data_IF_725804561617
#
_entry.id   IF_725804561617
#
_cell.length_a   1.000
_cell.length_b   1.000
_cell.length_c   1.000
_cell.angle_alpha   90.00
_cell.angle_beta   90.00
_cell.angle_gamma   90.00
#
_symmetry.space_group_name_H-M   'P 1'
#
loop_
_entity.id
_entity.type
_entity.pdbx_description
1 polymer ?
#
# COMPACT_ATOMS: atom_id res chain seq x y z
N UNK A 1 -32.70 91.42 -31.04
CA UNK A 1 -31.93 91.89 -32.09
C UNK A 1 -30.10 91.46 -31.38
N UNK A 2 -29.54 90.89 -32.58
CA UNK A 2 -28.53 90.48 -32.76
C UNK A 2 -27.90 89.53 -31.13
N UNK A 3 -26.91 88.28 -31.51
CA UNK A 3 -25.99 87.82 -32.64
C UNK A 3 -24.88 87.20 -31.76
N UNK A 4 -24.72 85.71 -31.90
CA UNK A 4 -23.18 85.37 -31.95
C UNK A 4 -22.49 85.38 -30.17
N UNK A 5 -21.80 84.38 -29.99
CA UNK A 5 -20.88 83.32 -30.70
C UNK A 5 -20.60 82.34 -29.44
N UNK A 6 -20.32 81.17 -29.84
CA UNK A 6 -19.66 80.13 -29.56
C UNK A 6 -18.30 80.40 -28.15
N UNK A 7 -17.32 79.86 -27.11
CA UNK A 7 -16.13 79.49 -27.35
C UNK A 7 -16.52 77.69 -26.13
N UNK A 8 -15.79 77.02 -27.06
CA UNK A 8 -15.63 75.60 -25.95
C UNK A 8 -14.56 75.61 -24.88
N UNK A 9 -14.75 74.68 -23.80
CA UNK A 9 -14.23 74.72 -22.80
C UNK A 9 -14.43 73.02 -22.67
N UNK A 10 -13.27 72.53 -22.82
CA UNK A 10 -13.53 71.18 -22.33
C UNK A 10 -12.84 70.64 -20.99
N UNK A 11 -13.54 70.53 -20.05
CA UNK A 11 -13.36 70.06 -18.68
C UNK A 11 -13.89 68.57 -18.59
N UNK A 12 -12.73 67.85 -18.02
CA UNK A 12 -12.53 66.39 -17.86
C UNK A 12 -12.96 66.05 -16.49
N UNK A 13 -13.74 65.33 -15.87
CA UNK A 13 -13.93 64.09 -14.55
C UNK A 13 -14.67 63.22 -14.78
N UNK A 14 -14.01 62.11 -14.72
CA UNK A 14 -14.11 60.78 -13.72
C UNK A 14 -15.04 60.61 -12.88
N UNK A 15 -16.04 59.19 -13.16
CA UNK A 15 -16.54 58.38 -12.57
C UNK A 15 -16.98 57.14 -13.85
N UNK A 16 -17.16 55.82 -13.25
CA UNK A 16 -16.25 54.73 -12.11
C UNK A 16 -16.71 53.56 -12.62
N UNK A 17 -15.94 52.94 -11.88
CA UNK A 17 -16.44 51.47 -12.09
C UNK A 17 -15.79 50.35 -13.33
N UNK A 18 -14.72 49.97 -13.79
CA UNK A 18 -14.42 48.65 -14.58
C UNK A 18 -15.40 47.63 -13.60
N UNK A 19 -15.80 46.99 -14.64
CA UNK A 19 -16.74 45.11 -14.48
C UNK A 19 -15.25 44.66 -14.97
N UNK A 20 -13.89 44.60 -13.79
CA UNK A 20 -13.53 43.29 -14.17
C UNK A 20 -14.38 41.57 -13.70
N UNK A 21 -14.43 41.28 -15.10
CA UNK A 21 -14.99 40.06 -15.40
C UNK A 21 -14.28 38.92 -14.64
N UNK A 22 -14.94 38.51 -13.31
CA UNK A 22 -14.04 37.37 -12.46
C UNK A 22 -13.87 36.09 -13.91
N UNK A 23 -12.54 36.07 -15.07
CA UNK A 23 -12.88 35.08 -15.69
C UNK A 23 -12.45 33.73 -14.66
N UNK A 24 -13.38 33.32 -14.16
CA UNK A 24 -13.02 31.83 -13.15
C UNK A 24 -12.19 30.71 -13.82
N UNK A 25 -11.31 30.67 -12.94
CA UNK A 25 -10.05 29.71 -12.93
C UNK A 25 -10.94 28.70 -12.80
N UNK A 26 -10.76 27.97 -14.05
CA UNK A 26 -11.37 26.81 -14.12
C UNK A 26 -9.98 26.06 -14.28
N UNK A 27 -9.51 26.00 -12.47
CA UNK A 27 -8.56 25.03 -12.29
C UNK A 27 -9.73 23.39 -12.26
N UNK A 28 -9.32 23.01 -12.55
CA UNK A 28 -9.42 21.16 -13.16
C UNK A 28 -9.54 21.08 -11.45
N UNK A 29 -11.04 21.04 -10.70
CA UNK A 29 -11.17 20.24 -9.08
C UNK A 29 -11.11 18.63 -9.85
N UNK A 30 -9.44 18.18 -9.92
CA UNK A 30 -9.25 16.56 -9.81
C UNK A 30 -10.90 16.06 -8.98
N UNK A 31 -11.83 15.03 -9.82
CA UNK A 31 -12.86 15.37 -9.52
C UNK A 31 -12.59 13.60 -8.59
N UNK A 32 -12.69 14.42 -7.28
CA UNK A 32 -12.86 13.34 -5.75
C UNK A 32 -14.08 12.56 -5.92
N UNK A 33 -13.41 11.03 -6.60
CA UNK A 33 -14.68 9.94 -6.79
C UNK A 33 -15.65 9.94 -5.54
N UNK A 34 -16.87 9.74 -5.34
CA UNK A 34 -17.15 9.57 -4.33
C UNK A 34 -17.46 8.06 -4.36
N UNK A 35 -17.46 7.33 -2.97
CA UNK A 35 -17.57 5.73 -2.56
C UNK A 35 -19.06 5.78 -2.01
N UNK A 36 -20.27 5.04 -2.70
CA UNK A 36 -21.81 4.97 -2.33
C UNK A 36 -21.49 3.35 -1.93
N UNK A 37 -21.72 2.92 -0.60
CA UNK A 37 -21.97 1.87 -0.10
C UNK A 37 -24.10 2.02 0.30
N UNK A 38 -23.94 0.84 -0.61
CA UNK A 38 -25.86 0.56 -0.36
C UNK A 38 -26.11 -1.09 0.65
N UNK A 39 -26.61 -0.59 1.46
CA UNK A 39 -26.93 -1.38 2.35
C UNK A 39 -28.27 -2.22 2.33
N UNK A 40 -28.24 -3.69 2.97
CA UNK A 40 -29.19 -4.76 2.58
C UNK A 40 -30.74 -4.35 2.58
N UNK A 41 -30.20 -3.23 3.57
CA UNK A 41 -32.10 -2.51 3.98
C UNK A 41 -32.52 -1.98 3.59
N UNK A 42 -31.40 -0.93 2.10
CA UNK A 42 -31.82 0.15 1.22
C UNK A 42 -31.03 1.36 1.49
N UNK A 43 -30.46 1.68 2.61
CA UNK A 43 -30.10 2.93 3.16
C UNK A 43 -28.64 2.83 1.99
N UNK A 44 -28.51 4.12 1.66
CA UNK A 44 -27.15 4.44 1.04
C UNK A 44 -26.42 5.55 1.71
N UNK A 45 -24.92 5.44 1.76
CA UNK A 45 -24.23 5.87 2.71
C UNK A 45 -23.03 6.92 1.39
N UNK A 46 -22.88 7.88 1.63
CA UNK A 46 -21.57 8.15 0.80
C UNK A 46 -20.74 9.00 1.18
N UNK A 47 -19.84 8.57 0.62
CA UNK A 47 -18.17 9.17 1.23
C UNK A 47 -17.21 9.98 0.35
N UNK A 48 -16.76 10.83 0.80
CA UNK A 48 -15.57 11.57 -0.18
C UNK A 48 -14.44 10.33 -0.29
N UNK A 49 -13.87 10.36 -1.54
CA UNK A 49 -12.56 9.64 -1.40
C UNK A 49 -11.02 10.29 -1.32
N UNK A 50 -11.56 11.85 -0.51
CA UNK A 50 -10.32 12.23 -0.31
C UNK A 50 -10.54 11.61 1.28
N UNK A 51 -11.43 11.57 2.07
CA UNK A 51 -11.66 11.39 3.47
C UNK A 51 -11.63 10.04 4.00
N UNK A 52 -11.22 9.00 2.71
CA UNK A 52 -11.53 7.37 3.53
C UNK A 52 -9.98 7.38 3.72
N UNK A 53 -9.70 6.91 4.55
CA UNK A 53 -8.90 5.94 5.23
C UNK A 53 -8.25 5.04 4.09
N UNK A 54 -9.34 3.98 5.34
CA UNK A 54 -9.33 2.66 4.79
C UNK A 54 -10.68 1.91 4.85
N UNK A 55 -10.67 0.37 4.12
CA UNK A 55 -12.22 0.06 4.00
C UNK A 55 -11.90 -1.52 4.52
N UNK A 56 -12.01 -2.09 5.44
CA UNK A 56 -12.32 -3.39 5.79
C UNK A 56 -13.15 -3.76 5.61
N UNK A 57 -13.10 -5.70 5.32
CA UNK A 57 -14.88 -6.51 5.20
C UNK A 57 -13.91 -7.72 5.82
N UNK A 58 -15.33 -7.85 6.87
CA UNK A 58 -14.94 -9.00 7.80
C UNK A 58 -15.16 -9.87 7.14
N UNK A 59 -14.51 -10.66 6.20
CA UNK A 59 -15.38 -11.90 5.20
C UNK A 59 -15.43 -12.86 6.52
N UNK A 60 -16.42 -13.78 6.27
CA UNK A 60 -16.94 -14.98 6.74
C UNK A 60 -16.32 -16.12 6.20
N UNK A 61 -14.58 -16.58 6.40
CA UNK A 61 -14.08 -17.31 6.04
C UNK A 61 -13.12 -18.25 7.38
N UNK A 62 -13.84 -19.01 7.99
CA UNK A 62 -12.70 -19.29 9.12
C UNK A 62 -11.31 -19.59 9.07
N UNK A 63 -11.13 -18.82 9.40
CA UNK A 63 -9.57 -19.19 10.12
C UNK A 63 -9.07 -18.23 11.29
N UNK A 64 -8.94 -18.73 12.95
CA UNK A 64 -9.54 -18.29 13.82
C UNK A 64 -8.05 -17.17 13.71
N UNK A 65 -7.93 -15.81 14.52
CA UNK A 65 -7.57 -15.09 15.02
C UNK A 65 -6.34 -15.08 15.18
N UNK A 66 -5.31 -13.98 14.04
CA UNK A 66 -3.94 -14.48 14.25
C UNK A 66 -3.41 -13.03 13.33
N UNK A 67 -3.84 -12.74 12.25
CA UNK A 67 -2.96 -11.60 11.54
C UNK A 67 -3.85 -10.78 10.28
N UNK A 68 -4.80 -10.14 10.69
CA UNK A 68 -5.83 -9.29 9.85
C UNK A 68 -5.48 -7.49 10.19
N UNK A 69 -3.86 -7.31 10.11
CA UNK A 69 -3.40 -6.01 9.65
C UNK A 69 -3.61 -6.07 8.06
N UNK A 70 -4.40 -5.17 7.69
CA UNK A 70 -4.91 -4.88 6.20
C UNK A 70 -3.03 -4.74 5.74
N UNK A 71 -2.94 -5.54 4.57
CA UNK A 71 -1.66 -5.37 4.02
C UNK A 71 -1.49 -3.70 3.64
N UNK A 72 -0.50 -3.60 3.55
CA UNK A 72 -0.36 -2.00 2.62
C UNK A 72 -0.80 -2.06 0.95
N UNK A 73 -1.35 -1.17 1.17
CA UNK A 73 -2.07 -1.32 -0.83
C UNK A 73 -0.63 -1.50 -1.74
N UNK A 74 -0.55 -2.49 -2.34
CA UNK A 74 0.17 -3.34 -3.74
C UNK A 74 0.52 -4.50 -3.09
N UNK A 75 0.70 -4.60 -1.46
CA UNK A 75 1.20 -6.07 -1.05
C UNK A 75 1.11 -7.38 -1.61
N UNK A 76 1.32 -7.95 -1.77
CA UNK A 76 1.28 -9.58 -2.42
C UNK A 76 0.30 -10.08 -0.93
N UNK A 77 -0.96 -10.77 -1.58
CA UNK A 77 -1.87 -11.00 -0.57
C UNK A 77 -0.91 -12.55 0.19
N UNK A 78 -1.38 -13.01 1.39
CA UNK A 78 -1.16 -14.07 2.04
C UNK A 78 -0.69 -15.45 1.26
N UNK A 79 -1.85 -15.96 0.59
CA UNK A 79 -1.19 -17.25 -0.53
C UNK A 79 0.15 -17.13 -1.23
N UNK A 80 0.41 -15.44 -1.76
CA UNK A 80 1.92 -15.58 -2.51
C UNK A 80 2.80 -16.36 -1.81
N UNK A 81 2.73 -16.20 -0.31
CA UNK A 81 4.22 -16.50 0.38
C UNK A 81 4.13 -18.00 0.70
N UNK A 82 2.61 -19.04 -0.26
CA UNK A 82 2.90 -20.66 0.21
C UNK A 82 3.24 -21.51 -0.53
N UNK A 83 4.04 -22.53 -0.05
CA UNK A 83 4.86 -23.41 -0.72
C UNK A 83 6.40 -23.17 -0.25
N UNK A 84 7.14 -23.78 -0.83
CA UNK A 84 8.61 -23.95 -1.19
C UNK A 84 9.45 -22.54 -2.04
N UNK A 85 10.52 -21.71 -0.87
CA UNK A 85 11.23 -20.79 -1.52
C UNK A 85 12.51 -21.12 -1.63
N UNK A 86 13.38 -21.20 -2.95
CA UNK A 86 14.80 -21.46 -3.00
C UNK A 86 15.18 -19.91 -2.49
N UNK A 87 16.39 -19.72 -1.83
CA UNK A 87 16.75 -18.90 -0.92
C UNK A 87 18.33 -19.10 -0.68
N UNK A 88 18.88 -18.10 -0.61
CA UNK A 88 20.62 -17.71 -0.55
C UNK A 88 21.02 -17.81 1.47
N UNK A 89 21.63 -18.51 1.56
CA UNK A 89 22.37 -18.70 2.56
C UNK A 89 23.21 -17.92 3.12
N UNK A 90 23.51 -16.65 2.38
CA UNK A 90 24.64 -15.88 2.79
C UNK A 90 26.15 -15.82 2.28
N UNK A 91 26.50 -17.08 2.26
CA UNK A 91 27.86 -17.61 1.88
C UNK A 91 28.02 -18.32 0.74
N UNK A 92 26.84 -17.62 -0.48
CA UNK A 92 26.62 -17.77 -2.34
C UNK A 92 26.02 -19.64 -2.20
N UNK A 93 25.77 -20.23 -1.15
CA UNK A 93 25.38 -21.19 -1.03
C UNK A 93 24.16 -21.13 -1.26
N UNK A 94 22.59 -22.08 -1.55
CA UNK A 94 21.46 -22.06 -1.34
C UNK A 94 20.49 -23.03 -0.51
N UNK A 95 19.46 -22.56 -0.34
CA UNK A 95 18.47 -23.57 0.78
C UNK A 95 17.07 -23.28 0.58
N UNK A 96 16.09 -24.44 0.59
CA UNK A 96 14.62 -24.41 0.99
C UNK A 96 14.08 -23.53 2.41
N UNK A 97 13.28 -22.63 1.96
CA UNK A 97 12.07 -22.47 2.95
C UNK A 97 10.68 -23.00 2.47
N UNK A 98 10.13 -23.82 3.70
CA UNK A 98 8.57 -24.39 2.95
C UNK A 98 8.05 -23.51 4.19
N UNK A 99 6.75 -22.62 3.46
CA UNK A 99 5.56 -22.16 3.89
C UNK A 99 4.24 -22.85 3.77
N UNK A 100 4.09 -23.80 4.99
CA UNK A 100 2.47 -24.23 4.98
C UNK A 100 1.30 -23.38 5.13
N UNK A 101 0.02 -23.65 4.46
CA UNK A 101 -1.02 -23.27 5.09
C UNK A 101 -1.63 -23.50 6.55
N UNK A 102 -0.91 -24.09 7.31
CA UNK A 102 -0.84 -24.53 8.75
C UNK A 102 -0.40 -23.14 9.52
N UNK A 103 0.37 -22.39 8.64
CA UNK A 103 1.02 -21.58 9.41
C UNK A 103 2.87 -22.78 9.85
N UNK A 104 2.89 -23.54 10.07
CA UNK A 104 3.94 -24.37 9.86
C UNK A 104 5.17 -23.37 9.02
N UNK A 105 6.63 -23.78 8.83
CA UNK A 105 7.50 -23.49 8.52
C UNK A 105 8.99 -24.67 8.73
N UNK A 106 9.61 -24.88 7.67
CA UNK A 106 10.43 -25.71 7.32
C UNK A 106 11.34 -25.03 6.71
N UNK A 107 12.70 -25.53 6.91
CA UNK A 107 14.13 -25.02 6.06
C UNK A 107 14.89 -25.97 5.80
N UNK A 108 16.06 -26.76 4.93
CA UNK A 108 16.61 -27.69 4.36
C UNK A 108 18.14 -27.12 5.08
N UNK A 109 18.28 -26.00 5.40
CA UNK A 109 19.51 -25.81 6.24
C UNK A 109 19.17 -26.01 7.53
N UNK A 110 20.07 -26.99 8.03
CA UNK A 110 19.85 -27.76 9.76
C UNK A 110 18.94 -28.33 10.04
N UNK A 111 17.67 -28.66 8.70
CA UNK A 111 16.61 -28.97 8.97
C UNK A 111 15.96 -28.67 10.43
N UNK A 112 15.82 -27.67 10.33
CA UNK A 112 14.89 -26.46 11.44
C UNK A 112 13.68 -26.53 10.84
N UNK A 113 12.38 -26.37 12.05
CA UNK A 113 11.47 -26.38 12.23
C UNK A 113 10.67 -25.31 12.34
N UNK A 114 9.48 -24.38 12.04
CA UNK A 114 9.05 -23.23 12.64
C UNK A 114 7.91 -22.94 12.78
N UNK A 115 7.90 -21.65 12.81
CA UNK A 115 6.21 -21.27 12.55
C UNK A 115 6.02 -19.84 11.58
N UNK A 116 5.15 -19.57 10.64
CA UNK A 116 5.47 -18.33 10.15
C UNK A 116 3.96 -17.80 10.14
N UNK A 117 4.00 -16.48 9.94
CA UNK A 117 2.97 -15.57 9.89
C UNK A 117 2.89 -14.41 9.13
N UNK A 118 1.13 -14.08 8.53
CA UNK A 118 1.81 -12.99 7.38
C UNK A 118 1.29 -11.53 8.05
N UNK A 119 2.35 -10.64 8.09
CA UNK A 119 2.49 -9.60 8.78
C UNK A 119 3.01 -8.08 7.92
N UNK A 120 1.68 -7.28 7.91
CA UNK A 120 2.16 -5.75 7.26
C UNK A 120 2.70 -6.77 5.41
N UNK A 121 1.98 -7.51 4.68
CA UNK A 121 2.44 -7.99 3.10
C UNK A 121 3.39 -8.74 3.12
N UNK A 122 4.48 -9.29 4.19
CA UNK A 122 5.55 -9.85 4.28
C UNK A 122 5.02 -11.05 5.25
N UNK A 123 5.58 -12.89 4.31
CA UNK A 123 5.83 -13.70 5.65
C UNK A 123 7.43 -13.81 6.42
N UNK A 124 6.59 -13.72 7.57
CA UNK A 124 7.66 -13.59 8.72
C UNK A 124 7.68 -15.28 9.81
N UNK A 125 8.92 -15.44 9.88
CA UNK A 125 9.12 -16.91 10.02
C UNK A 125 9.95 -16.71 11.56
N UNK A 126 9.25 -17.76 12.24
CA UNK A 126 10.44 -17.63 13.85
C UNK A 126 10.45 -19.41 13.82
N UNK A 127 11.42 -19.37 13.70
CA UNK A 127 12.64 -21.03 13.83
C UNK A 127 12.56 -21.48 15.05
N UNK A 128 12.74 -22.61 15.61
CA UNK A 128 12.89 -22.76 17.01
C UNK A 128 14.62 -23.05 17.45
N UNK A 129 14.98 -22.56 16.75
CA UNK A 129 16.76 -22.21 16.64
C UNK A 129 16.89 -20.95 17.23
N UNK A 130 15.61 -19.92 17.42
CA UNK A 130 15.48 -18.30 17.64
C UNK A 130 15.92 -17.91 16.55
N UNK A 131 16.70 -17.88 15.36
CA UNK A 131 16.79 -17.31 14.14
C UNK A 131 15.18 -16.53 13.70
N UNK A 132 15.20 -15.85 12.85
CA UNK A 132 14.32 -15.48 12.10
C UNK A 132 14.49 -15.03 10.70
N UNK A 133 13.45 -15.36 9.50
CA UNK A 133 13.17 -15.12 8.81
C UNK A 133 12.39 -14.06 7.98
N UNK A 134 12.05 -13.33 6.79
CA UNK A 134 10.98 -12.53 6.39
C UNK A 134 11.09 -12.68 5.03
N UNK A 135 10.19 -13.01 4.38
CA UNK A 135 10.30 -13.44 2.37
C UNK A 135 9.52 -12.02 2.76
N UNK A 136 9.92 -10.98 1.39
CA UNK A 136 9.16 -9.86 1.42
C UNK A 136 9.31 -9.52 -0.10
N UNK A 137 8.23 -8.77 -0.36
CA UNK A 137 8.22 -8.00 -1.85
C UNK A 137 8.61 -7.03 -1.99
N UNK A 138 10.10 -6.57 -2.92
CA UNK A 138 10.52 -5.33 -3.07
C UNK A 138 10.52 -5.43 -4.56
N UNK A 139 10.03 -4.33 -4.60
CA UNK A 139 9.42 -3.37 -6.23
C UNK A 139 9.74 -4.71 -6.99
N UNK A 140 10.33 -5.50 -7.74
CA UNK A 140 9.66 -6.50 -8.83
C UNK A 140 9.86 -7.51 -8.60
N UNK A 141 10.44 -7.72 -7.12
CA UNK A 141 11.37 -8.86 -6.62
C UNK A 141 11.32 -9.51 -5.38
N UNK A 142 11.19 -10.82 -5.13
CA UNK A 142 11.10 -11.58 -3.92
C UNK A 142 12.32 -11.52 -3.03
N UNK A 143 12.38 -11.47 -1.82
CA UNK A 143 14.15 -11.32 -0.99
C UNK A 143 13.42 -11.91 -0.02
N UNK A 144 14.54 -12.80 0.57
CA UNK A 144 14.64 -13.00 2.01
C UNK A 144 15.52 -12.36 3.07
N UNK A 145 15.16 -11.47 4.39
CA UNK A 145 15.83 -11.55 5.28
C UNK A 145 16.09 -11.81 6.46
N UNK A 146 17.13 -12.44 6.89
CA UNK A 146 18.10 -13.53 7.99
C UNK A 146 17.93 -12.22 9.00
N UNK A 147 17.58 -12.82 10.56
CA UNK A 147 17.77 -12.72 11.48
C UNK A 147 17.95 -13.57 12.22
N UNK A 148 19.56 -13.27 13.06
CA UNK A 148 19.92 -14.04 13.92
C UNK A 148 19.52 -14.51 15.30
N UNK A 149 19.33 -15.21 15.91
CA UNK A 149 18.99 -15.70 17.19
C UNK A 149 18.87 -14.48 18.52
N UNK A 150 17.76 -14.07 18.66
CA UNK A 150 17.89 -12.81 19.97
C UNK A 150 17.61 -11.45 18.84
N UNK A 151 17.18 -11.32 17.86
CA UNK A 151 17.01 -10.63 17.40
C UNK A 151 15.52 -10.29 16.76
N UNK A 152 14.98 -8.87 16.14
CA UNK A 152 13.81 -8.79 15.94
C UNK A 152 13.31 -8.50 14.61
N UNK A 153 11.88 -8.66 14.08
CA UNK A 153 12.12 -8.02 12.65
C UNK A 153 12.52 -6.79 12.28
N UNK A 154 12.16 -5.81 13.45
CA UNK A 154 12.59 -4.49 13.33
C UNK A 154 14.30 -4.25 13.37
N UNK A 155 15.34 -5.00 13.78
CA UNK A 155 16.61 -4.94 13.86
C UNK A 155 16.92 -4.65 12.20
N UNK A 156 18.01 -4.63 12.13
CA UNK A 156 18.94 -4.63 11.21
C UNK A 156 19.59 -6.35 10.53
N UNK A 157 18.82 -7.05 9.44
CA UNK A 157 18.90 -7.81 8.55
C UNK A 157 20.42 -8.19 8.66
N UNK A 158 20.96 -9.91 9.05
CA UNK A 158 22.34 -10.45 8.80
C UNK A 158 22.36 -10.94 7.64
N UNK A 159 21.36 -11.10 6.34
CA UNK A 159 21.77 -11.34 5.63
C UNK A 159 20.09 -10.93 4.66
N UNK A 160 20.59 -10.21 3.59
CA UNK A 160 19.42 -9.59 2.60
C UNK A 160 19.80 -10.70 1.39
N UNK A 161 18.89 -11.90 0.34
CA UNK A 161 19.34 -12.40 -0.80
C UNK A 161 17.64 -12.41 -1.25
N UNK A 162 18.28 -13.11 -2.55
CA UNK A 162 16.58 -12.98 -3.24
C UNK A 162 15.98 -14.56 -3.19
N UNK A 163 14.63 -14.19 -2.90
CA UNK A 163 14.22 -15.38 -3.06
C UNK A 163 13.18 -15.82 -4.11
N UNK A 164 13.29 -17.07 -4.23
CA UNK A 164 12.11 -17.74 -5.42
C UNK A 164 11.15 -18.83 -5.25
N UNK A 165 9.73 -18.60 -5.27
CA UNK A 165 8.74 -19.81 -5.58
C UNK A 165 9.21 -20.46 -6.26
N UNK A 166 9.68 -21.75 -6.08
CA UNK A 166 9.67 -22.91 -6.70
C UNK A 166 8.92 -23.88 -6.95
N UNK A 167 7.40 -23.66 -6.12
CA UNK A 167 5.97 -24.51 -5.90
C UNK A 167 5.01 -23.86 -7.06
N UNK A 168 5.11 -22.69 -6.92
CA UNK A 168 4.52 -21.71 -7.84
C UNK A 168 4.91 -21.98 -9.48
N UNK A 169 4.23 -23.53 -10.01
CA UNK A 169 4.51 -23.66 -11.39
C UNK A 169 4.19 -22.12 -12.35
N UNK A 170 4.48 -21.66 -13.18
CA UNK A 170 4.56 -20.90 -14.20
C UNK A 170 3.22 -20.95 -14.87
N UNK A 171 1.94 -19.99 -14.82
CA UNK A 171 0.64 -19.68 -15.95
C UNK A 171 1.09 -19.60 -17.05
#
# INVERSE_FOLDING_TARGET
>A
MRKFVVFLAAGALLSLSALSSVAQNHAARNGSGQLVIVFKDGHRQTFNFADVARIEFSGSGGIPVGDSTSAPVGAPPRGHFLGKWEVGDGNGGTFYITLDESGDAHRSLRSVHGKWAYVNGEARVTWDDGAMDAIRKVGGKDQKYAYRAGKSFTDEPDNVTDAHNTTARPI
#
